data_IF_249662781414
#
_entry.id   IF_249662781414
#
_cell.length_a   1.000
_cell.length_b   1.000
_cell.length_c   1.000
_cell.angle_alpha   90.00
_cell.angle_beta   90.00
_cell.angle_gamma   90.00
#
_symmetry.space_group_name_H-M   'P 1'
#
loop_
_entity.id
_entity.type
_entity.pdbx_description
1 polymer ?
#
# COMPACT_ATOMS: atom_id res chain seq x y z
N UNK A 1 -14.10 -25.02 -13.33
CA UNK A 1 -13.31 -23.96 -12.40
C UNK A 1 -12.12 -23.44 -13.59
N UNK A 2 -12.27 -22.44 -13.94
CA UNK A 2 -10.80 -21.69 -14.41
C UNK A 2 -9.96 -22.13 -14.24
N UNK A 3 -8.70 -21.69 -14.92
CA UNK A 3 -7.34 -21.86 -14.06
C UNK A 3 -6.92 -20.50 -13.30
N UNK A 4 -6.82 -20.58 -12.32
CA UNK A 4 -6.28 -18.95 -11.50
C UNK A 4 -4.66 -19.25 -11.37
N UNK A 5 -4.19 -18.12 -11.79
CA UNK A 5 -3.06 -17.58 -11.38
C UNK A 5 -2.40 -17.14 -10.41
N UNK A 6 -1.77 -17.43 -9.96
CA UNK A 6 -1.03 -17.41 -8.33
C UNK A 6 0.00 -16.38 -8.58
N UNK A 7 -0.01 -15.86 -7.44
CA UNK A 7 0.61 -14.53 -7.38
C UNK A 7 1.74 -15.38 -6.26
N UNK A 8 2.90 -14.72 -6.53
CA UNK A 8 4.38 -15.12 -5.84
C UNK A 8 3.91 -14.87 -4.44
N UNK A 9 2.99 -13.60 -4.17
CA UNK A 9 3.09 -13.63 -2.12
C UNK A 9 1.32 -13.16 -2.14
N UNK A 10 1.14 -13.59 -0.73
CA UNK A 10 -0.40 -13.84 -0.33
C UNK A 10 -0.49 -12.04 0.06
N UNK A 11 -1.29 -11.21 -0.18
CA UNK A 11 -1.63 -9.96 0.49
C UNK A 11 -2.88 -9.54 0.95
N UNK A 12 -3.46 -8.94 2.17
CA UNK A 12 -4.39 -8.72 2.50
C UNK A 12 -4.81 -7.14 2.74
N UNK A 13 -6.48 -6.93 2.65
CA UNK A 13 -6.38 -5.68 2.43
C UNK A 13 -7.82 -5.34 3.60
N UNK A 14 -6.91 -4.15 4.10
CA UNK A 14 -7.37 -3.21 5.58
C UNK A 14 -8.18 -1.91 5.17
N UNK A 15 -9.51 -1.89 5.91
CA UNK A 15 -9.68 -0.64 6.20
C UNK A 15 -9.68 0.22 7.78
N UNK A 16 -9.54 1.48 8.21
CA UNK A 16 -9.09 2.34 9.03
C UNK A 16 -10.37 3.33 8.70
N UNK A 17 -11.48 3.73 9.32
CA UNK A 17 -11.98 5.08 9.52
C UNK A 17 -11.46 6.10 9.34
N UNK A 18 -11.52 7.33 8.94
CA UNK A 18 -10.69 8.69 8.78
C UNK A 18 -10.69 9.49 10.03
N UNK A 19 -11.96 8.69 10.80
CA UNK A 19 -12.79 9.73 12.04
C UNK A 19 -13.02 8.31 13.06
N UNK A 20 -11.76 7.71 13.15
CA UNK A 20 -11.54 6.75 14.78
C UNK A 20 -10.69 7.16 14.92
N UNK A 21 -10.31 7.28 16.10
CA UNK A 21 -9.28 8.03 16.88
C UNK A 21 -8.21 6.79 17.16
N UNK A 22 -9.14 5.75 17.64
CA UNK A 22 -8.08 4.22 18.15
C UNK A 22 -7.42 3.49 16.89
N UNK A 23 -6.17 3.52 17.51
CA UNK A 23 -5.12 3.36 16.75
C UNK A 23 -4.33 1.80 16.81
N UNK A 24 -5.32 0.99 17.62
CA UNK A 24 -5.04 0.08 18.19
C UNK A 24 -5.79 -1.20 17.06
N UNK A 25 -4.73 -2.17 16.78
CA UNK A 25 -4.87 -3.20 15.76
C UNK A 25 -5.89 -3.68 15.41
N UNK A 26 -7.38 -3.33 16.73
CA UNK A 26 -8.46 -3.95 16.60
C UNK A 26 -9.70 -2.93 15.92
N UNK A 27 -8.57 -1.65 15.60
CA UNK A 27 -9.56 -0.71 14.79
C UNK A 27 -9.79 -0.50 13.08
N UNK A 28 -8.54 -1.83 12.78
CA UNK A 28 -8.23 -1.93 11.50
C UNK A 28 -9.17 -3.03 11.22
N UNK A 29 -10.21 -3.36 9.64
CA UNK A 29 -11.11 -4.01 9.67
C UNK A 29 -10.45 -4.49 8.64
N UNK A 30 -10.52 -6.23 8.38
CA UNK A 30 -10.33 -6.82 7.34
C UNK A 30 -11.03 -6.40 6.26
N UNK A 31 -11.18 -6.15 5.02
CA UNK A 31 -11.73 -6.38 3.48
C UNK A 31 -11.85 -7.15 3.23
N UNK A 32 -10.61 -7.92 2.69
CA UNK A 32 -10.38 -9.43 2.13
C UNK A 32 -8.84 -9.61 2.54
N UNK A 33 -9.24 -10.57 2.99
CA UNK A 33 -7.53 -11.81 3.37
C UNK A 33 -7.17 -12.32 2.60
N UNK A 34 -6.28 -13.67 2.34
CA UNK A 34 -5.71 -14.47 1.29
C UNK A 34 -5.52 -14.30 -0.36
N UNK A 35 -5.48 -12.96 -0.27
CA UNK A 35 -5.24 -12.33 -2.14
C UNK A 35 -4.20 -13.19 -2.84
N UNK A 36 -4.09 -14.39 -3.19
CA UNK A 36 -3.11 -14.79 -3.87
C UNK A 36 -3.20 -15.20 -5.13
N UNK A 37 -4.32 -15.17 -6.17
CA UNK A 37 -4.35 -15.19 -7.09
C UNK A 37 -4.83 -13.54 -7.97
N UNK A 38 -4.20 -13.74 -9.61
CA UNK A 38 -4.33 -12.66 -10.28
C UNK A 38 -5.84 -12.26 -10.03
N UNK A 39 -7.27 -13.31 -10.69
CA UNK A 39 -8.00 -12.95 -10.52
C UNK A 39 -8.83 -12.31 -8.95
N UNK A 40 -8.37 -12.62 -8.08
CA UNK A 40 -8.76 -12.07 -6.91
C UNK A 40 -8.42 -10.92 -7.15
N UNK A 41 -6.88 -10.15 -7.10
CA UNK A 41 -6.54 -8.64 -7.20
C UNK A 41 -7.25 -8.18 -7.85
N UNK A 42 -7.86 -8.36 -9.33
CA UNK A 42 -8.58 -8.09 -10.08
C UNK A 42 -9.76 -7.99 -9.52
N UNK A 43 -10.31 -8.60 -9.21
CA UNK A 43 -11.60 -8.61 -8.61
C UNK A 43 -11.73 -7.70 -7.30
N UNK A 44 -11.14 -7.69 -6.42
CA UNK A 44 -10.98 -6.69 -5.18
C UNK A 44 -10.71 -5.22 -5.95
N UNK A 45 -9.74 -5.03 -7.08
CA UNK A 45 -9.40 -3.89 -7.33
C UNK A 45 -10.33 -2.92 -8.33
N UNK A 46 -10.76 -3.60 -9.16
CA UNK A 46 -12.17 -3.13 -9.96
C UNK A 46 -13.70 -2.74 -9.14
N UNK A 47 -13.48 -4.01 -7.86
CA UNK A 47 -14.94 -3.49 -6.90
C UNK A 47 -14.39 -2.00 -6.10
N UNK A 48 -13.76 -1.97 -5.80
CA UNK A 48 -13.32 -0.68 -5.00
C UNK A 48 -13.89 0.75 -5.66
N UNK A 49 -14.35 1.77 -5.54
CA UNK A 49 -15.23 2.76 -5.92
C UNK A 49 -13.85 3.79 -5.85
N UNK A 50 -13.98 5.05 -6.71
CA UNK A 50 -13.48 6.18 -6.08
C UNK A 50 -13.37 6.59 -5.12
N UNK A 51 -14.98 6.58 -4.73
CA UNK A 51 -15.10 7.32 -3.26
C UNK A 51 -14.66 6.85 -2.19
N UNK A 52 -14.59 5.38 -2.33
CA UNK A 52 -14.17 4.43 -1.16
C UNK A 52 -12.28 4.65 -0.94
N UNK A 53 -12.11 4.82 -2.55
CA UNK A 53 -10.00 5.19 -2.21
C UNK A 53 -9.65 6.26 -1.78
N UNK A 54 -10.90 7.29 -2.10
CA UNK A 54 -10.79 8.67 -1.71
C UNK A 54 -10.73 9.26 -0.49
N UNK A 55 -11.92 8.64 0.38
CA UNK A 55 -12.13 9.07 1.97
C UNK A 55 -11.99 8.51 2.67
N UNK A 56 -11.46 6.85 2.41
CA UNK A 56 -11.23 6.02 3.79
C UNK A 56 -9.90 5.50 3.62
N UNK A 57 -9.09 5.55 5.04
CA UNK A 57 -7.98 5.03 5.09
C UNK A 57 -7.60 3.27 4.59
N UNK A 58 -7.08 2.87 3.60
CA UNK A 58 -6.70 1.66 3.08
C UNK A 58 -5.15 1.32 3.48
N UNK A 59 -5.16 0.19 3.54
CA UNK A 59 -3.85 -0.79 3.66
C UNK A 59 -3.93 -1.70 2.95
N UNK A 60 -3.01 -2.74 2.24
CA UNK A 60 -2.84 -3.48 1.68
C UNK A 60 -1.80 -3.70 1.70
N UNK A 61 -1.75 -4.45 2.70
CA UNK A 61 -0.13 -5.34 3.22
C UNK A 61 -0.13 -6.51 2.71
N UNK A 62 1.36 -6.98 3.04
CA UNK A 62 1.68 -8.63 2.67
C UNK A 62 1.08 -9.64 3.70
N UNK A 63 0.47 -10.60 3.56
CA UNK A 63 -0.04 -11.61 4.64
C UNK A 63 0.77 -11.83 5.65
N UNK A 64 0.04 -11.70 6.92
CA UNK A 64 1.08 -11.77 8.08
C UNK A 64 1.75 -10.39 8.41
N UNK A 65 2.03 -9.15 7.95
CA UNK A 65 2.03 -7.92 8.25
C UNK A 65 0.95 -7.20 8.60
N UNK A 66 0.99 -6.88 9.58
CA UNK A 66 -0.33 -5.87 10.02
C UNK A 66 0.21 -4.34 9.68
N UNK A 67 -1.23 -3.49 9.59
CA UNK A 67 -0.97 -2.24 8.84
C UNK A 67 -0.24 -1.35 10.10
N UNK A 68 0.50 -1.65 10.86
CA UNK A 68 0.86 -1.09 11.89
C UNK A 68 2.58 -0.70 12.16
N UNK A 69 2.93 0.22 12.55
CA UNK A 69 4.47 0.83 12.68
C UNK A 69 5.30 -0.27 13.63
N UNK A 70 4.55 -0.66 14.43
CA UNK A 70 5.42 -1.76 15.41
C UNK A 70 5.32 -3.14 15.28
N UNK A 71 4.60 -3.50 13.90
CA UNK A 71 4.81 -4.63 13.37
C UNK A 71 6.32 -5.05 13.16
N UNK A 72 6.76 -6.29 13.86
CA UNK A 72 8.50 -6.18 13.61
C UNK A 72 9.33 -6.53 12.53
N UNK A 73 8.13 -6.82 11.09
CA UNK A 73 8.63 -6.60 10.14
C UNK A 73 8.66 -5.15 9.50
N UNK A 74 7.38 -4.24 10.03
CA UNK A 74 7.67 -2.70 9.60
C UNK A 74 8.38 -1.98 10.68
N UNK A 75 9.16 -2.31 11.80
CA UNK A 75 9.15 -1.41 12.93
C UNK A 75 10.87 -1.19 12.52
N UNK A 76 11.60 -1.41 11.65
CA UNK A 76 13.04 -1.43 11.29
C UNK A 76 13.16 -0.80 10.05
N UNK A 77 11.80 -0.63 9.10
CA UNK A 77 11.71 0.05 7.85
C UNK A 77 11.24 1.41 8.11
N UNK A 78 10.30 1.54 6.97
CA UNK A 78 10.34 2.96 6.32
C UNK A 78 8.94 3.26 5.34
N UNK A 79 9.10 4.66 5.21
CA UNK A 79 7.97 4.37 3.98
C UNK A 79 8.01 5.63 2.85
N UNK A 80 8.10 5.09 1.78
CA UNK A 80 7.68 6.43 0.35
C UNK A 80 6.56 6.93 0.92
N UNK A 81 6.63 8.57 1.17
CA UNK A 81 5.41 9.30 1.05
C UNK A 81 4.78 10.46 0.11
N UNK A 82 4.08 9.85 -0.51
CA UNK A 82 3.64 10.65 -1.92
C UNK A 82 2.34 11.40 -1.18
N UNK A 83 2.23 13.03 -2.35
CA UNK A 83 1.15 13.37 -2.27
C UNK A 83 0.36 13.26 -3.49
N UNK A 84 -1.03 12.99 -3.27
CA UNK A 84 -1.50 12.63 -4.79
C UNK A 84 -2.71 13.53 -4.63
N UNK A 85 -2.93 14.34 -5.64
CA UNK A 85 -4.05 15.17 -5.32
C UNK A 85 -5.67 13.88 -5.53
N UNK A 86 -6.69 14.85 -5.30
CA UNK A 86 -8.00 13.65 -5.09
C UNK A 86 -8.07 13.62 -6.51
N UNK A 87 -8.21 14.05 -7.42
CA UNK A 87 -8.72 14.10 -8.84
C UNK A 87 -7.83 12.29 -9.28
N UNK A 88 -6.65 12.25 -9.17
CA UNK A 88 -6.04 11.03 -9.57
C UNK A 88 -5.61 10.26 -8.65
N UNK A 89 -5.79 10.28 -7.18
CA UNK A 89 -5.70 9.13 -6.34
C UNK A 89 -6.16 7.53 -6.96
N UNK A 90 -7.50 7.66 -7.20
CA UNK A 90 -7.62 6.41 -7.54
C UNK A 90 -7.31 5.64 -8.47
N UNK A 91 -6.55 5.92 -9.78
CA UNK A 91 -6.51 5.40 -10.58
C UNK A 91 -4.70 5.06 -10.39
N UNK A 92 -3.75 6.02 -9.39
CA UNK A 92 -2.85 5.84 -8.83
C UNK A 92 -2.96 4.72 -7.48
N UNK A 93 -4.00 4.59 -7.04
CA UNK A 93 -4.05 3.22 -5.76
C UNK A 93 -4.59 2.29 -6.97
N UNK A 94 -5.13 1.93 -8.01
CA UNK A 94 -5.34 1.11 -9.39
C UNK A 94 -3.71 0.45 -9.55
N UNK A 95 -3.42 1.37 -10.03
CA UNK A 95 -1.82 0.92 -10.57
C UNK A 95 -0.75 0.71 -9.93
N UNK A 96 -0.96 1.50 -8.10
CA UNK A 96 0.00 0.55 -7.31
C UNK A 96 -0.26 -0.82 -6.46
N UNK A 97 -1.50 -0.53 -6.52
CA UNK A 97 -2.19 -2.50 -5.81
C UNK A 97 -2.12 -3.51 -6.91
N UNK A 98 -1.80 -3.46 -8.50
CA UNK A 98 -1.77 -4.15 -9.16
C UNK A 98 -0.31 -4.37 -9.08
N UNK A 99 0.53 -3.59 -9.36
CA UNK A 99 2.17 -3.56 -9.18
C UNK A 99 2.84 -4.31 -8.20
N UNK A 100 2.21 -4.09 -6.43
CA UNK A 100 2.62 -4.56 -5.37
C UNK A 100 2.06 -5.94 -5.61
N UNK A 101 1.17 -6.37 -6.12
CA UNK A 101 0.33 -8.00 -5.95
C UNK A 101 1.32 -8.65 -7.35
N UNK A 102 1.55 -7.83 -8.18
CA UNK A 102 2.58 -8.64 -9.28
C UNK A 102 4.12 -8.51 -8.77
N UNK A 103 4.46 -7.61 -8.14
CA UNK A 103 5.99 -8.03 -7.65
C UNK A 103 6.94 -6.84 -8.68
N UNK A 104 6.15 -5.73 -9.10
CA UNK A 104 6.96 -5.02 -10.31
C UNK A 104 6.64 -3.88 -9.94
N UNK A 105 6.65 -3.53 -9.02
CA UNK A 105 6.31 -2.10 -8.19
C UNK A 105 7.89 -1.43 -8.29
N UNK A 106 9.19 -2.21 -7.87
CA UNK A 106 10.11 -1.45 -8.34
C UNK A 106 10.70 -1.74 -9.68
N UNK A 107 11.57 -1.02 -10.12
CA UNK A 107 12.43 -1.42 -11.30
C UNK A 107 13.01 -2.19 -11.45
N UNK A 108 13.68 -2.43 -10.29
CA UNK A 108 14.60 -3.59 -10.07
C UNK A 108 13.41 -5.01 -8.93
N UNK A 109 13.03 -5.87 -9.90
CA UNK A 109 12.31 -6.58 -9.46
C UNK A 109 12.66 -7.24 -7.99
N UNK A 110 14.11 -7.64 -8.14
CA UNK A 110 14.45 -7.88 -6.73
C UNK A 110 14.45 -7.16 -5.38
N UNK A 111 14.11 -5.84 -5.65
CA UNK A 111 14.04 -4.89 -4.40
C UNK A 111 11.79 -5.05 -4.30
N UNK A 112 11.19 -5.57 -5.18
CA UNK A 112 9.94 -5.39 -4.75
C UNK A 112 9.40 -6.42 -3.57
N UNK A 113 10.47 -7.43 -3.32
CA UNK A 113 10.37 -8.48 -2.05
C UNK A 113 10.66 -7.63 -0.66
N UNK A 114 11.39 -6.47 -0.71
CA UNK A 114 11.22 -5.37 0.46
C UNK A 114 10.35 -4.61 0.60
N UNK A 115 9.05 -4.67 0.06
CA UNK A 115 8.08 -3.92 0.17
C UNK A 115 6.88 -4.89 1.44
N UNK A 116 6.71 -4.34 2.29
CA UNK A 116 5.80 -4.78 2.62
C UNK A 116 4.17 -4.51 3.09
N UNK A 117 3.96 -2.93 1.89
CA UNK A 117 2.60 -2.86 1.57
C UNK A 117 2.32 -1.53 1.35
N UNK A 118 1.07 -1.24 0.42
CA UNK A 118 0.77 0.29 0.32
C UNK A 118 -0.24 0.82 1.66
N UNK A 119 -0.65 2.15 1.06
CA UNK A 119 -1.44 2.84 2.37
C UNK A 119 -1.79 3.99 1.28
N UNK A 120 -3.27 3.96 1.16
CA UNK A 120 -4.08 5.55 1.19
C UNK A 120 -4.91 6.03 1.99
N UNK A 121 -4.22 7.36 2.80
CA UNK A 121 -4.92 8.32 3.79
C UNK A 121 -5.71 9.48 2.89
N UNK A 122 -7.02 9.65 3.31
CA UNK A 122 -7.63 11.11 3.34
C UNK A 122 -7.27 12.43 3.48
N UNK A 123 -7.00 13.53 2.91
CA UNK A 123 -6.71 15.05 3.14
C UNK A 123 -7.71 15.59 2.64
N UNK A 124 -7.79 17.18 3.18
CA UNK A 124 -8.65 17.99 2.53
C UNK A 124 -8.83 18.15 0.95
N UNK A 125 -7.49 18.23 0.70
CA UNK A 125 -7.58 18.58 -1.15
C UNK A 125 -6.67 17.06 -1.50
N UNK A 126 -6.22 16.39 -0.88
CA UNK A 126 -4.96 15.91 -1.91
C UNK A 126 -5.36 14.30 -0.62
N UNK A 127 -4.63 12.94 -1.01
CA UNK A 127 -4.57 11.75 0.07
C UNK A 127 -2.91 11.85 -0.27
N UNK A 128 -2.60 11.28 0.98
CA UNK A 128 -1.20 10.49 1.34
C UNK A 128 -1.23 9.63 0.89
N UNK A 129 -0.44 8.91 -0.37
CA UNK A 129 0.18 7.86 -0.43
C UNK A 129 1.51 7.29 -0.09
N UNK A 130 0.99 5.95 0.18
CA UNK A 130 2.72 5.45 1.29
C UNK A 130 3.21 4.26 0.56
N UNK A 131 4.45 4.07 0.21
CA UNK A 131 4.92 2.58 0.28
C UNK A 131 5.61 2.10 1.14
N UNK A 132 5.29 1.06 2.03
CA UNK A 132 6.26 0.53 3.49
C UNK A 132 6.84 -0.47 2.61
N UNK A 133 8.24 -0.10 3.43
CA UNK A 133 9.56 -1.03 3.38
C UNK A 133 10.16 -1.33 4.32
N UNK A 134 10.29 -3.38 4.39
CA UNK A 134 10.76 -3.76 5.30
C UNK A 134 11.89 -3.23 6.08
N UNK A 135 13.03 -2.48 5.56
CA UNK A 135 14.16 -1.95 5.87
C UNK A 135 14.53 -0.62 5.22
N UNK A 136 15.41 -0.13 5.57
CA UNK A 136 16.04 1.53 5.09
C UNK A 136 17.53 1.78 4.62
N UNK A 137 17.70 0.18 3.62
CA UNK A 137 18.19 0.14 2.65
C UNK A 137 18.19 0.76 1.29
N UNK A 138 16.88 1.15 0.58
CA UNK A 138 17.12 1.41 -0.18
C UNK A 138 15.32 3.10 0.00
N UNK A 139 16.09 4.40 -0.34
CA UNK A 139 15.62 5.53 0.54
C UNK A 139 15.09 5.97 -0.65
N UNK A 140 15.98 6.37 -1.94
CA UNK A 140 15.44 7.09 -3.27
C UNK A 140 14.44 6.17 -3.76
N UNK A 141 13.52 7.50 -4.24
CA UNK A 141 11.89 6.93 -4.58
C UNK A 141 12.24 6.97 -6.44
N UNK A 142 13.29 7.04 -7.07
CA UNK A 142 13.73 6.40 -7.98
C UNK A 142 13.71 4.75 -8.26
N UNK A 143 13.84 4.26 -6.79
CA UNK A 143 13.98 2.29 -7.43
C UNK A 143 12.23 2.20 -7.57
N UNK A 144 11.00 3.01 -7.41
CA UNK A 144 9.61 2.93 -7.63
C UNK A 144 9.44 2.73 -9.46
N UNK A 145 8.94 2.11 -10.25
CA UNK A 145 8.43 2.45 -11.14
C UNK A 145 7.70 3.55 -11.66
N UNK A 146 8.02 3.84 -12.90
CA UNK A 146 6.90 5.15 -13.06
C UNK A 146 5.75 4.98 -13.24
N UNK A 147 4.57 5.43 -12.43
CA UNK A 147 3.39 5.54 -12.30
C UNK A 147 2.92 6.85 -12.83
N UNK A 148 1.67 7.05 -13.50
CA UNK A 148 1.10 8.02 -14.02
C UNK A 148 0.61 8.58 -12.55
N UNK A 149 0.66 9.83 -12.94
CA UNK A 149 0.46 10.76 -11.48
C UNK A 149 0.78 10.71 -10.43
N UNK A 150 1.86 9.47 -10.30
CA UNK A 150 2.61 9.61 -8.95
C UNK A 150 4.10 10.03 -8.77
N UNK A 151 3.81 11.82 -8.49
CA UNK A 151 5.30 12.26 -8.62
C UNK A 151 6.10 11.72 -7.90
N UNK A 152 7.26 11.45 -7.91
CA UNK A 152 8.87 11.07 -7.04
C UNK A 152 9.34 12.51 -6.50
N UNK A 153 9.13 13.75 -7.38
CA UNK A 153 9.79 15.13 -6.71
C UNK A 153 8.63 15.72 -5.25
N UNK A 154 9.59 15.64 -4.35
CA UNK A 154 8.84 16.03 -3.57
C UNK A 154 8.29 14.81 -2.27
N UNK A 155 8.79 13.66 -3.11
CA UNK A 155 8.36 11.98 -2.19
C UNK A 155 9.20 12.24 -0.89
N UNK A 156 9.07 12.03 0.04
CA UNK A 156 9.87 11.45 1.52
C UNK A 156 9.79 10.27 2.12
N UNK A 157 10.87 10.18 1.99
CA UNK A 157 11.50 8.57 2.47
C UNK A 157 11.33 9.31 4.29
N UNK A 158 10.45 7.86 5.08
CA UNK A 158 10.46 8.40 6.35
C UNK A 158 10.27 7.03 6.94
N UNK A 159 11.50 7.25 7.97
CA UNK A 159 12.25 5.69 8.70
C UNK A 159 10.74 5.87 9.99
N UNK A 160 10.26 4.24 9.87
CA UNK A 160 9.31 4.13 11.18
C UNK A 160 10.20 4.54 12.25
N UNK A 161 9.83 5.11 13.24
CA UNK A 161 10.61 5.34 14.94
C UNK A 161 9.78 5.34 15.72
N UNK A 162 9.47 3.95 16.24
CA UNK A 162 9.10 3.84 17.40
C UNK A 162 9.63 4.40 18.64
N UNK A 163 8.62 5.30 19.47
CA UNK A 163 9.05 5.62 20.65
C UNK A 163 8.87 4.19 21.67
N UNK A 164 9.71 3.98 21.96
CA UNK A 164 10.12 2.56 22.68
C UNK A 164 10.59 3.31 23.94
#
# INVERSE_FOLDING_TARGET
MDPTHKLHGKWDLYYHLPHDKNWELSSYKVILGDIDTVERTILINESLTEHIVKYSMLFAMRSGITPMWEDPKNRTGGCFSFKVINKQVFEVWKALFYAMCGETLCINKQHSKFINGITVSPKRNFCIVKIWMENCTLQDPNIIMDIPNLQKQGCLFKKHAPEF
#
